data_IF_279428686924
#
_entry.id   IF_279428686924
#
_cell.length_a   1.000
_cell.length_b   1.000
_cell.length_c   1.000
_cell.angle_alpha   90.00
_cell.angle_beta   90.00
_cell.angle_gamma   90.00
#
_symmetry.space_group_name_H-M   'P 1'
#
loop_
_entity.id
_entity.type
_entity.pdbx_description
1 polymer ?
#
# COMPACT_ATOMS: atom_id res chain seq x y z
N UNK A 1 -8.27 31.53 -5.51
CA UNK A 1 -8.14 30.09 -5.28
C UNK A 1 -8.27 29.43 -6.46
N UNK A 2 -7.05 28.41 -6.88
CA UNK A 2 -6.82 27.52 -7.68
C UNK A 2 -7.86 26.85 -7.93
N UNK A 3 -9.16 27.21 -8.91
CA UNK A 3 -10.16 26.19 -9.12
C UNK A 3 -9.82 24.79 -10.00
N UNK A 4 -8.59 24.68 -10.43
CA UNK A 4 -7.81 23.07 -11.11
C UNK A 4 -7.93 22.08 -9.91
N UNK A 5 -7.65 22.85 -8.83
CA UNK A 5 -7.88 21.16 -7.71
C UNK A 5 -9.12 20.59 -7.96
N UNK A 6 -9.97 21.26 -7.93
CA UNK A 6 -12.00 20.89 -7.86
C UNK A 6 -12.13 20.44 -9.15
N UNK A 7 -11.51 21.24 -10.41
CA UNK A 7 -11.84 20.08 -11.66
C UNK A 7 -11.35 19.32 -11.94
N UNK A 8 -10.41 19.10 -11.20
CA UNK A 8 -9.58 17.85 -11.62
C UNK A 8 -8.76 17.29 -10.62
N UNK A 9 -9.47 16.60 -9.14
CA UNK A 9 -8.69 16.21 -8.14
C UNK A 9 -7.92 15.02 -8.15
N UNK A 10 -8.18 13.86 -9.42
CA UNK A 10 -7.15 12.93 -9.49
C UNK A 10 -6.72 13.16 -10.88
N UNK A 11 -5.01 13.01 -10.89
CA UNK A 11 -4.32 13.26 -11.81
C UNK A 11 -3.94 11.84 -12.44
N UNK A 12 -3.98 11.16 -11.99
CA UNK A 12 -3.38 9.70 -12.20
C UNK A 12 -4.42 8.71 -13.04
N UNK A 13 -4.24 7.93 -13.47
CA UNK A 13 -5.12 6.61 -14.32
C UNK A 13 -5.42 5.75 -13.30
N UNK A 14 -6.13 5.03 -13.11
CA UNK A 14 -6.55 4.28 -12.13
C UNK A 14 -5.91 2.52 -12.86
N UNK A 15 -5.01 2.60 -13.87
CA UNK A 15 -4.64 1.82 -14.55
C UNK A 15 -3.08 1.73 -14.32
N UNK A 16 -2.64 2.85 -14.62
CA UNK A 16 -1.25 3.40 -14.53
C UNK A 16 -0.55 3.43 -13.14
N UNK A 17 0.96 3.28 -13.25
CA UNK A 17 1.49 3.49 -12.18
C UNK A 17 1.34 5.58 -11.68
N UNK A 18 1.21 5.66 -10.11
CA UNK A 18 0.54 7.17 -10.00
C UNK A 18 2.02 7.55 -9.94
N UNK A 19 2.05 8.52 -10.45
CA UNK A 19 3.67 9.48 -11.12
C UNK A 19 3.27 10.79 -10.64
N UNK A 20 2.00 11.52 -10.21
CA UNK A 20 1.83 12.97 -9.88
C UNK A 20 0.84 13.11 -9.05
N UNK A 21 0.87 14.08 -7.82
CA UNK A 21 -0.41 14.36 -6.71
C UNK A 21 -0.18 15.94 -6.80
N UNK A 22 -1.10 16.27 -6.14
CA UNK A 22 -1.43 18.01 -6.47
C UNK A 22 -0.35 18.06 -4.50
N UNK A 23 0.56 18.94 -4.44
CA UNK A 23 1.01 19.27 -3.34
C UNK A 23 0.19 19.70 -2.33
N UNK A 24 -0.06 19.10 -0.78
CA UNK A 24 -0.60 20.41 0.14
C UNK A 24 -0.02 20.71 1.10
N UNK A 25 -0.21 21.87 2.18
CA UNK A 25 0.04 22.25 2.74
C UNK A 25 0.36 21.70 4.02
N UNK A 26 0.80 22.21 4.97
CA UNK A 26 0.98 21.39 6.37
C UNK A 26 -0.62 21.26 7.17
N UNK A 27 -1.44 22.09 6.69
CA UNK A 27 -2.56 21.76 6.96
C UNK A 27 -3.63 20.86 6.30
N UNK A 28 -2.81 20.18 5.34
CA UNK A 28 -3.66 19.56 4.34
C UNK A 28 -3.97 19.88 3.22
N UNK A 29 -4.12 21.13 2.84
CA UNK A 29 -5.12 22.10 1.95
C UNK A 29 -3.70 22.20 0.42
N UNK A 30 -5.23 21.81 -0.44
CA UNK A 30 -4.21 22.06 -2.27
C UNK A 30 -3.26 23.08 -2.10
N UNK A 31 -2.10 22.98 -2.39
CA UNK A 31 -1.55 24.47 -2.62
C UNK A 31 -1.91 24.64 -4.29
N UNK A 32 -2.32 24.10 -5.04
CA UNK A 32 -2.21 24.39 -6.47
C UNK A 32 -1.13 23.53 -7.23
N UNK A 33 0.05 23.36 -6.55
CA UNK A 33 1.29 23.06 -7.63
C UNK A 33 1.39 21.39 -7.47
N UNK A 34 1.72 20.82 -8.76
CA UNK A 34 1.66 19.35 -8.76
C UNK A 34 2.81 18.90 -8.37
N UNK A 35 3.33 18.02 -8.19
CA UNK A 35 4.21 17.26 -7.95
C UNK A 35 4.46 15.99 -9.33
N UNK A 36 5.82 15.80 -9.34
CA UNK A 36 5.36 14.48 -10.11
C UNK A 36 6.10 13.37 -9.86
N UNK A 37 5.88 13.32 -8.81
CA UNK A 37 6.36 12.02 -7.69
C UNK A 37 4.94 11.16 -7.44
N UNK A 38 5.27 10.01 -6.77
CA UNK A 38 4.01 9.16 -6.00
C UNK A 38 3.88 9.76 -4.80
N UNK A 39 2.56 10.37 -4.28
CA UNK A 39 2.31 10.45 -3.01
C UNK A 39 3.03 9.92 -1.93
N UNK A 40 3.78 9.84 -0.85
CA UNK A 40 4.38 9.42 0.60
C UNK A 40 3.43 9.11 1.02
N UNK A 41 3.12 7.71 1.39
CA UNK A 41 2.18 7.41 2.95
C UNK A 41 2.49 8.79 3.89
N UNK A 42 1.10 9.05 4.16
CA UNK A 42 1.26 9.95 4.72
C UNK A 42 -0.55 9.99 6.12
N UNK A 43 -0.34 9.89 7.16
CA UNK A 43 -1.55 9.62 7.95
C UNK A 43 -1.82 10.88 8.00
N UNK A 44 -2.53 12.11 7.22
CA UNK A 44 -3.05 13.62 7.28
C UNK A 44 -4.64 12.93 8.09
N UNK A 45 -4.42 13.45 8.95
CA UNK A 45 -6.09 13.55 9.18
C UNK A 45 -6.54 14.88 9.03
N UNK A 46 -7.77 14.64 8.07
CA UNK A 46 -7.85 16.19 7.36
C UNK A 46 -9.33 16.61 7.76
N UNK A 47 -8.82 17.20 9.41
CA UNK A 47 -9.88 18.15 9.95
C UNK A 47 -10.33 19.30 9.10
N UNK A 48 -11.73 19.58 9.02
CA UNK A 48 -12.30 20.42 8.42
C UNK A 48 -12.03 21.63 9.41
N UNK A 49 -12.22 22.45 8.92
CA UNK A 49 -11.54 23.98 9.46
C UNK A 49 -13.24 24.37 10.24
N UNK A 50 -13.41 24.61 11.63
CA UNK A 50 -14.31 24.96 11.89
C UNK A 50 -15.02 26.49 11.42
N UNK A 51 -16.25 26.77 10.57
CA UNK A 51 -16.54 28.08 10.10
C UNK A 51 -16.50 29.09 11.21
N UNK A 52 -15.93 29.16 11.89
CA UNK A 52 -16.19 30.54 13.49
C UNK A 52 -15.33 29.55 14.31
N UNK A 53 -13.76 30.80 14.58
CA UNK A 53 -13.29 30.30 15.79
C UNK A 53 -13.93 31.62 16.05
N UNK A 54 -14.61 31.26 17.39
CA UNK A 54 -14.63 32.49 18.15
C UNK A 54 -13.18 32.03 19.16
N UNK A 55 -12.68 33.47 19.85
CA UNK A 55 -11.58 33.27 20.29
C UNK A 55 -11.85 33.09 22.24
N UNK A 56 -10.63 32.07 22.31
CA UNK A 56 -10.74 31.81 23.73
C UNK A 56 -9.93 30.63 24.03
N UNK A 57 -8.89 30.07 24.31
CA UNK A 57 -7.94 29.00 24.92
C UNK A 57 -8.44 28.09 23.35
N UNK A 58 -6.94 27.98 23.71
CA UNK A 58 -6.81 26.57 22.58
C UNK A 58 -6.42 25.20 23.39
N UNK A 59 -7.67 25.21 23.28
CA UNK A 59 -7.94 23.12 23.45
C UNK A 59 -7.44 22.14 23.37
N UNK A 60 -5.92 21.64 23.86
CA UNK A 60 -5.24 20.60 23.37
C UNK A 60 -6.71 19.87 22.79
N UNK A 61 -6.01 20.00 21.38
CA UNK A 61 -6.41 18.77 20.03
C UNK A 61 -6.55 17.28 20.90
N UNK A 62 -7.80 17.09 21.38
CA UNK A 62 -7.80 15.65 21.48
C UNK A 62 -8.11 14.91 19.73
N UNK A 63 -6.65 14.51 20.09
CA UNK A 63 -6.32 13.32 19.07
C UNK A 63 -6.88 12.64 19.19
N UNK A 64 -7.91 12.33 18.01
CA UNK A 64 -8.30 10.93 18.00
C UNK A 64 -7.48 9.88 17.34
N UNK A 65 -6.97 9.23 18.01
CA UNK A 65 -6.40 7.84 18.37
C UNK A 65 -6.29 7.17 17.67
N UNK A 66 -5.86 6.71 16.29
CA UNK A 66 -6.41 6.08 15.17
C UNK A 66 -5.07 5.26 15.26
N UNK A 67 -4.46 4.62 16.58
CA UNK A 67 -3.11 4.09 16.38
C UNK A 67 -2.44 3.68 17.49
N UNK A 68 -2.61 4.69 19.05
CA UNK A 68 -1.92 4.76 20.05
C UNK A 68 -2.59 4.49 21.45
N UNK A 69 -3.26 3.13 21.26
CA UNK A 69 -3.63 2.94 22.81
C UNK A 69 -3.11 2.03 23.73
N UNK A 70 -1.99 1.24 23.05
CA UNK A 70 -1.00 0.58 24.04
C UNK A 70 0.53 0.68 23.73
N UNK A 71 1.05 1.53 23.65
CA UNK A 71 2.77 1.45 23.37
C UNK A 71 3.41 2.75 23.78
N UNK A 72 4.58 2.25 24.63
CA UNK A 72 5.88 3.39 25.20
C UNK A 72 6.32 3.98 23.60
N UNK A 73 6.82 5.54 24.43
CA UNK A 73 7.74 6.25 23.70
C UNK A 73 8.82 5.60 22.86
N UNK A 74 9.14 3.84 23.19
CA UNK A 74 10.16 3.55 22.29
C UNK A 74 10.18 2.95 21.68
N UNK A 75 8.33 2.53 21.07
CA UNK A 75 7.83 1.74 20.21
C UNK A 75 7.24 2.11 18.67
N UNK A 76 7.67 3.84 18.98
CA UNK A 76 7.32 4.37 17.53
C UNK A 76 8.22 4.18 16.61
N UNK A 77 8.11 3.27 15.57
CA UNK A 77 8.50 2.98 14.30
C UNK A 77 7.84 3.74 13.83
N UNK A 78 7.82 4.74 13.27
CA UNK A 78 6.89 5.49 12.34
C UNK A 78 6.16 4.46 11.20
N UNK A 79 4.83 4.16 11.49
CA UNK A 79 4.51 3.63 10.13
C UNK A 79 4.95 3.80 8.97
N UNK A 80 4.27 4.82 8.54
CA UNK A 80 4.80 5.92 7.28
C UNK A 80 5.72 5.35 6.27
N UNK A 81 6.51 5.04 7.61
CA UNK A 81 8.65 4.95 6.84
C UNK A 81 8.20 3.64 6.29
N UNK A 82 7.96 2.61 7.18
CA UNK A 82 7.54 1.23 7.00
C UNK A 82 6.97 1.03 5.77
N UNK A 83 5.81 1.58 5.01
CA UNK A 83 5.38 1.68 4.01
C UNK A 83 5.89 1.87 2.55
N UNK A 84 6.34 3.15 3.36
CA UNK A 84 6.97 3.59 2.34
C UNK A 84 8.35 2.83 1.41
N UNK A 85 8.95 2.73 2.69
CA UNK A 85 10.22 1.24 2.07
C UNK A 85 9.60 0.19 1.52
N UNK A 86 8.59 -0.28 1.82
CA UNK A 86 8.16 -1.30 1.18
C UNK A 86 7.75 -1.17 -0.09
N UNK A 87 6.85 -0.24 -0.72
CA UNK A 87 6.42 -0.02 -1.88
C UNK A 87 7.71 0.12 -2.63
N UNK A 88 8.70 1.24 -1.99
CA UNK A 88 10.08 1.25 -2.65
C UNK A 88 10.61 0.09 -3.56
N UNK A 89 10.80 -1.17 -2.02
CA UNK A 89 11.19 -2.82 -2.71
C UNK A 89 10.52 -3.04 -3.74
N UNK A 90 8.81 -3.20 -3.85
CA UNK A 90 8.08 -3.72 -4.62
C UNK A 90 8.04 -3.07 -5.98
N UNK A 91 8.34 -1.88 -6.03
CA UNK A 91 8.57 -0.58 -7.32
C UNK A 91 10.16 -1.36 -7.71
N UNK A 92 11.36 -1.31 -6.91
CA UNK A 92 12.27 -2.08 -7.58
C UNK A 92 12.29 -3.58 -7.71
N UNK A 93 11.63 -3.97 -6.88
CA UNK A 93 11.17 -5.36 -7.70
C UNK A 93 10.56 -5.97 -9.29
N UNK A 94 9.14 -4.83 -9.24
CA UNK A 94 8.79 -4.75 -10.07
C UNK A 94 9.35 -4.26 -11.29
N UNK A 95 10.43 -3.58 -11.27
CA UNK A 95 11.40 -3.39 -12.54
C UNK A 95 12.09 -4.09 -13.27
N UNK A 96 12.53 -5.11 -12.16
CA UNK A 96 13.11 -6.15 -12.90
C UNK A 96 12.45 -6.39 -15.02
N UNK A 97 13.39 -6.62 -15.76
CA UNK A 97 12.60 -7.07 -17.21
C UNK A 97 12.76 -8.64 -17.26
N UNK A 98 13.38 -9.54 -16.37
CA UNK A 98 13.76 -10.45 -16.72
C UNK A 98 12.76 -11.60 -15.56
N UNK A 99 11.43 -12.43 -16.26
CA UNK A 99 10.56 -12.54 -15.14
C UNK A 99 11.54 -14.03 -14.26
N UNK A 100 12.61 -14.70 -14.93
CA UNK A 100 13.75 -15.69 -14.06
C UNK A 100 14.09 -15.32 -13.04
N UNK A 101 14.43 -13.72 -12.83
CA UNK A 101 15.28 -13.07 -11.58
C UNK A 101 13.63 -12.16 -10.68
N UNK A 102 12.46 -12.70 -11.05
CA UNK A 102 11.53 -12.03 -10.38
C UNK A 102 11.98 -13.19 -8.75
N UNK A 103 12.18 -13.88 -9.12
CA UNK A 103 12.44 -14.96 -7.33
C UNK A 103 11.11 -15.60 -7.01
N UNK A 104 10.03 -15.84 -7.74
CA UNK A 104 8.69 -16.55 -7.39
C UNK A 104 8.57 -17.81 -8.01
N UNK A 105 7.62 -18.31 -7.35
CA UNK A 105 7.32 -20.19 -8.36
C UNK A 105 7.28 -19.35 -9.60
N UNK A 106 7.09 -20.42 -10.91
CA UNK A 106 7.09 -20.30 -12.20
C UNK A 106 5.51 -19.78 -12.23
N UNK A 107 4.53 -20.71 -11.53
CA UNK A 107 2.92 -20.38 -11.20
C UNK A 107 2.41 -18.85 -11.14
N UNK A 108 3.66 -18.40 -10.26
CA UNK A 108 3.56 -17.01 -9.94
C UNK A 108 3.87 -16.04 -10.87
N UNK A 109 4.67 -16.54 -11.33
CA UNK A 109 5.79 -15.89 -12.89
C UNK A 109 4.96 -15.87 -14.32
N UNK A 110 3.96 -16.71 -14.02
CA UNK A 110 2.84 -16.29 -15.28
C UNK A 110 1.96 -16.10 -14.83
N UNK A 111 1.21 -15.97 -13.70
CA UNK A 111 -0.28 -14.87 -13.36
C UNK A 111 0.71 -13.72 -13.08
N UNK A 112 1.66 -12.80 -12.95
CA UNK A 112 2.62 -11.96 -12.98
C UNK A 112 2.34 -11.10 -14.25
N UNK A 113 3.06 -11.82 -15.32
CA UNK A 113 2.87 -11.88 -16.48
C UNK A 113 1.34 -11.45 -17.09
N UNK A 114 0.54 -12.22 -16.97
CA UNK A 114 -0.73 -12.06 -17.57
C UNK A 114 -1.43 -10.70 -16.72
N UNK A 115 -1.35 -10.24 -15.20
CA UNK A 115 -2.05 -9.27 -14.83
C UNK A 115 -0.71 -7.74 -15.44
N UNK A 116 0.05 -7.69 -15.76
CA UNK A 116 0.83 -6.72 -15.72
C UNK A 116 0.63 -6.63 -17.38
N UNK A 117 0.80 -7.73 -17.94
CA UNK A 117 0.95 -7.08 -19.54
C UNK A 117 -0.04 -7.65 -20.69
N UNK A 118 -0.81 -8.36 -20.07
CA UNK A 118 -1.86 -9.06 -20.98
C UNK A 118 -2.72 -8.12 -21.26
N UNK A 119 -2.98 -7.94 -22.71
CA UNK A 119 -3.58 -6.99 -23.16
C UNK A 119 -5.43 -7.19 -23.42
N UNK A 120 -6.05 -7.00 -22.01
CA UNK A 120 -7.76 -7.50 -21.92
C UNK A 120 -8.38 -6.26 -22.79
N UNK A 121 -8.89 -7.27 -23.11
CA UNK A 121 -10.20 -6.50 -24.43
C UNK A 121 -11.30 -5.97 -23.74
N UNK A 122 -11.34 -6.58 -22.40
CA UNK A 122 -12.13 -6.00 -21.39
C UNK A 122 -11.79 -5.10 -19.88
N UNK A 123 -12.33 -6.28 -19.02
CA UNK A 123 -12.19 -5.56 -17.57
C UNK A 123 -10.58 -6.08 -17.63
N UNK A 124 -10.05 -5.50 -17.24
CA UNK A 124 -8.53 -5.34 -16.63
C UNK A 124 -8.09 -4.38 -15.33
N UNK A 125 -7.33 -5.22 -14.76
CA UNK A 125 -7.03 -4.93 -12.79
C UNK A 125 -6.29 -3.98 -13.18
N UNK A 126 -6.88 -2.93 -11.96
CA UNK A 126 -6.77 -1.68 -11.17
C UNK A 126 -5.54 -1.78 -11.05
N UNK A 127 -4.17 -0.48 -10.77
CA UNK A 127 -2.90 -0.70 -10.72
C UNK A 127 -2.91 -0.97 -9.39
N UNK A 128 -4.26 -0.91 -8.43
CA UNK A 128 -3.91 -0.91 -7.17
C UNK A 128 -4.23 -2.05 -6.47
N UNK A 129 -5.01 -2.60 -7.57
CA UNK A 129 -5.16 -4.64 -7.22
C UNK A 129 -4.09 -5.30 -7.58
N UNK A 130 -3.47 -4.73 -9.05
CA UNK A 130 -2.06 -5.37 -9.67
C UNK A 130 -1.09 -5.39 -7.68
N UNK A 131 -1.04 -4.24 -7.41
CA UNK A 131 0.41 -3.63 -6.56
C UNK A 131 -0.23 -4.46 -5.34
N UNK A 132 -1.58 -4.54 -5.11
CA UNK A 132 -1.75 -5.43 -3.70
C UNK A 132 -1.53 -6.86 -3.96
N UNK A 133 -1.74 -7.60 -4.60
CA UNK A 133 -1.10 -8.50 -5.44
C UNK A 133 0.44 -8.99 -5.34
N UNK A 134 0.79 -8.13 -5.79
CA UNK A 134 2.42 -7.83 -5.78
C UNK A 134 2.93 -7.72 -4.59
N UNK A 135 2.48 -6.70 -3.86
CA UNK A 135 2.76 -6.73 -2.31
C UNK A 135 2.84 -8.10 -1.57
N UNK A 136 1.70 -8.38 -1.90
CA UNK A 136 1.40 -9.77 -0.89
C UNK A 136 2.41 -11.38 -2.01
N UNK A 137 2.32 -11.26 -2.74
CA UNK A 137 3.47 -11.69 -3.45
C UNK A 137 5.03 -11.89 -3.15
N UNK A 138 5.15 -10.43 -2.97
CA UNK A 138 6.96 -10.36 -2.45
C UNK A 138 6.96 -10.70 -1.35
N UNK A 139 6.06 -10.11 -0.02
CA UNK A 139 6.33 -10.53 1.17
C UNK A 139 6.08 -12.07 1.56
N UNK A 140 5.48 -12.56 0.37
CA UNK A 140 5.07 -14.29 0.19
C UNK A 140 6.38 -15.36 0.20
N UNK A 141 6.70 -14.49 -1.25
CA UNK A 141 7.69 -15.32 -2.12
C UNK A 141 9.50 -15.12 -1.84
N UNK A 142 9.29 -13.65 -1.60
CA UNK A 142 10.37 -12.86 -2.24
C UNK A 142 11.66 -12.43 -0.89
N UNK A 143 10.40 -11.75 -0.18
CA UNK A 143 10.87 -11.02 1.21
C UNK A 143 12.09 -12.39 2.19
N UNK A 144 11.44 -13.60 1.64
CA UNK A 144 12.15 -14.94 2.59
C UNK A 144 14.10 -14.85 2.37
N UNK A 145 13.98 -14.87 0.94
CA UNK A 145 15.20 -14.72 0.10
C UNK A 145 15.88 -13.26 -0.03
N UNK A 146 15.42 -11.85 0.27
CA UNK A 146 15.76 -11.05 0.00
C UNK A 146 16.81 -10.46 0.91
N UNK A 147 17.01 -11.25 2.03
CA UNK A 147 18.70 -10.61 2.87
C UNK A 147 18.21 -10.19 4.29
N UNK A 148 18.52 -9.51 4.61
CA UNK A 148 18.50 -8.69 6.17
C UNK A 148 17.12 -7.62 5.58
N UNK A 149 17.12 -7.18 4.57
CA UNK A 149 15.81 -6.19 3.86
C UNK A 149 14.55 -6.58 3.86
N UNK A 150 14.46 -8.09 3.51
CA UNK A 150 13.19 -8.84 3.75
C UNK A 150 12.73 -9.24 5.07
N UNK A 151 13.95 -10.14 5.83
CA UNK A 151 13.68 -10.03 6.60
C UNK A 151 13.04 -9.15 8.33
N UNK A 152 13.44 -7.72 7.88
CA UNK A 152 13.30 -6.95 8.74
C UNK A 152 11.66 -6.19 8.17
N UNK A 153 10.97 -6.47 7.40
CA UNK A 153 9.57 -6.76 7.07
C UNK A 153 8.67 -8.25 7.66
N UNK A 154 9.36 -9.36 7.71
CA UNK A 154 8.71 -10.49 8.17
C UNK A 154 8.91 -10.45 9.78
N UNK A 155 9.63 -9.74 10.43
CA UNK A 155 9.91 -9.64 11.81
C UNK A 155 8.93 -8.46 12.24
N UNK A 156 8.69 -7.70 11.75
CA UNK A 156 7.87 -6.61 11.79
C UNK A 156 6.53 -6.88 11.84
N UNK A 157 5.83 -7.53 10.81
CA UNK A 157 4.46 -8.70 10.72
C UNK A 157 4.74 -9.60 11.72
N UNK A 158 5.53 -10.41 11.81
CA UNK A 158 5.56 -11.61 13.36
C UNK A 158 5.05 -10.54 14.45
N UNK A 159 5.52 -9.71 14.62
CA UNK A 159 5.73 -9.06 16.11
C UNK A 159 4.35 -8.26 16.40
N UNK A 160 4.19 -7.69 15.20
CA UNK A 160 2.53 -6.83 14.87
C UNK A 160 1.69 -8.49 15.05
N UNK A 161 1.56 -8.61 14.41
CA UNK A 161 0.73 -10.36 14.73
C UNK A 161 0.93 -10.83 16.21
N UNK A 162 2.35 -11.03 16.79
CA UNK A 162 1.71 -11.70 18.01
C UNK A 162 1.30 -10.42 19.17
N UNK A 163 2.21 -8.96 18.69
CA UNK A 163 1.51 -8.49 19.92
C UNK A 163 -0.53 -8.15 20.10
N UNK A 164 -0.31 -8.41 18.70
CA UNK A 164 -2.63 -7.92 18.61
C UNK A 164 -2.80 -10.14 19.04
N UNK A 165 -2.43 -10.91 18.62
CA UNK A 165 -3.11 -12.03 18.71
C UNK A 165 -2.29 -13.10 18.21
N UNK A 166 -1.41 -14.00 19.55
CA UNK A 166 -0.03 -14.99 19.62
C UNK A 166 -0.60 -15.64 18.23
N UNK A 167 0.49 -16.36 17.87
CA UNK A 167 0.14 -17.50 16.74
C UNK A 167 -0.61 -17.16 15.57
N UNK A 168 -1.16 -16.07 15.21
CA UNK A 168 -1.92 -16.18 14.12
C UNK A 168 -1.17 -14.93 13.41
N UNK A 169 -0.79 -15.55 12.03
CA UNK A 169 0.26 -14.77 11.26
C UNK A 169 -0.82 -14.05 10.55
N UNK A 170 -0.87 -12.10 10.48
CA UNK A 170 -1.56 -11.72 9.93
C UNK A 170 -1.44 -10.66 9.21
N UNK A 171 -1.72 -10.36 7.35
CA UNK A 171 -1.25 -9.65 6.93
C UNK A 171 -2.68 -8.74 6.52
N UNK A 172 -2.56 -7.50 6.32
CA UNK A 172 -3.86 -6.67 5.83
C UNK A 172 -3.66 -5.72 4.70
N UNK A 173 -4.35 -5.52 3.70
CA UNK A 173 -4.22 -4.85 2.51
C UNK A 173 -5.28 -3.82 3.03
N UNK A 174 -4.77 -2.58 3.14
CA UNK A 174 -5.64 -1.24 2.87
C UNK A 174 -5.91 -0.72 1.87
N UNK A 175 -7.41 -0.86 1.48
CA UNK A 175 -7.50 -0.27 0.45
C UNK A 175 -8.98 -0.04 -0.08
N UNK A 176 -9.02 1.20 -0.73
CA UNK A 176 -10.32 2.35 -0.70
C UNK A 176 -11.40 1.54 -1.01
N UNK A 177 -12.62 1.55 -0.41
CA UNK A 177 -13.72 1.95 -1.06
C UNK A 177 -14.57 1.90 -2.60
N UNK A 178 -14.48 0.99 -3.54
CA UNK A 178 -14.63 1.05 -4.97
C UNK A 178 -13.32 0.41 -6.06
N UNK A 179 -12.37 0.74 -4.94
CA UNK A 179 -11.07 0.02 -5.40
C UNK A 179 -11.01 -1.41 -5.90
N UNK A 180 -11.89 -2.26 -5.73
CA UNK A 180 -12.34 -3.36 -6.18
C UNK A 180 -11.31 -4.58 -4.96
N UNK A 181 -11.53 -4.44 -4.15
CA UNK A 181 -11.45 -5.16 -3.03
C UNK A 181 -11.66 -6.96 -2.87
N UNK A 182 -12.92 -6.95 -3.48
CA UNK A 182 -13.42 -8.25 -3.90
C UNK A 182 -12.56 -9.02 -4.99
N UNK A 183 -12.13 -7.79 -6.12
CA UNK A 183 -11.44 -8.75 -7.34
C UNK A 183 -9.99 -9.24 -6.70
N UNK A 184 -9.56 -8.22 -5.89
CA UNK A 184 -8.18 -8.73 -5.46
C UNK A 184 -8.08 -9.54 -4.37
N UNK A 185 -9.16 -10.21 -3.63
CA UNK A 185 -9.82 -11.19 -2.96
C UNK A 185 -9.37 -12.50 -3.96
N UNK A 186 -10.64 -12.50 -5.10
CA UNK A 186 -10.47 -13.34 -6.10
C UNK A 186 -8.66 -13.60 -6.57
N UNK A 187 -7.93 -12.67 -6.95
CA UNK A 187 -6.69 -12.70 -7.67
C UNK A 187 -5.73 -13.69 -6.09
N UNK A 188 -5.79 -13.36 -5.58
CA UNK A 188 -5.69 -13.91 -4.00
C UNK A 188 -5.71 -15.69 -3.91
N UNK A 189 -7.11 -16.14 -3.97
CA UNK A 189 -7.59 -17.37 -4.34
C UNK A 189 -7.09 -18.26 -5.27
N UNK A 190 -7.07 -17.45 -6.18
CA UNK A 190 -6.73 -17.73 -7.27
C UNK A 190 -5.04 -18.42 -7.49
N UNK A 191 -4.29 -17.16 -7.13
CA UNK A 191 -2.78 -17.43 -6.80
C UNK A 191 -2.16 -18.63 -5.44
N UNK A 192 -3.39 -18.65 -4.80
CA UNK A 192 -2.90 -19.54 -3.36
C UNK A 192 -3.01 -20.83 -3.86
N UNK A 193 -4.39 -20.98 -4.90
CA UNK A 193 -4.92 -22.42 -4.90
C UNK A 193 -4.38 -22.71 -6.44
N UNK A 194 -3.53 -22.39 -7.32
CA UNK A 194 -2.85 -22.33 -8.26
C UNK A 194 -1.41 -23.27 -7.63
N UNK A 195 -1.08 -21.96 -6.98
CA UNK A 195 0.35 -22.88 -6.08
C UNK A 195 0.14 -24.02 -5.56
N UNK A 196 -1.28 -24.54 -4.60
CA UNK A 196 -1.24 -25.16 -3.51
C UNK A 196 -1.22 -26.73 -4.51
N UNK A 197 -2.02 -26.44 -5.48
CA UNK A 197 -2.21 -27.33 -6.55
C UNK A 197 -1.14 -28.22 -7.22
N UNK A 198 -0.35 -26.78 -7.85
CA UNK A 198 1.22 -27.02 -8.11
C UNK A 198 2.15 -27.58 -8.04
N UNK A 199 1.94 -27.36 -6.36
CA UNK A 199 3.32 -27.20 -5.39
C UNK A 199 2.71 -27.84 -3.94
N UNK A 200 1.92 -29.62 -3.95
CA UNK A 200 1.59 -29.84 -2.97
C UNK A 200 2.33 -30.08 -1.34
N UNK A 201 3.52 -28.91 -1.31
CA UNK A 201 4.52 -29.11 -0.36
C UNK A 201 5.31 -28.14 0.07
N UNK A 202 4.81 -26.92 -0.84
CA UNK A 202 5.26 -25.46 -0.50
C UNK A 202 4.60 -24.95 0.87
#
# INVERSE_FOLDING_TARGET
MSSQFFDKPVLNSPYAYPSQHWELDDQGQPTGHIRDTRRRAEFITPIPRPKKQKGGTIQARLVFDEGKGLSTEEQQYDPTSMISELRRRVDQWRAIPNPADWHVTPETARLLQHWRHHQFSGFRPFFCQVEAMETAIWLTEVAPDAGREGRTFLEHLAKASNDANPELQRLALKLATGAGKTTVMAMLIAWQTINAVRRPGS
#
